data_IF_360124046879
#
_entry.id   IF_360124046879
#
_cell.length_a   1.000
_cell.length_b   1.000
_cell.length_c   1.000
_cell.angle_alpha   90.00
_cell.angle_beta   90.00
_cell.angle_gamma   90.00
#
_symmetry.space_group_name_H-M   'P 1'
#
loop_
_entity.id
_entity.type
_entity.pdbx_description
1 polymer ?
#
# COMPACT_ATOMS: atom_id res chain seq x y z
N UNK A 1 -3.49 3.72 -21.70
CA UNK A 1 -3.53 2.21 -21.76
C UNK A 1 -3.74 2.11 -20.40
N UNK A 2 -3.10 2.57 -19.67
CA UNK A 2 -2.71 2.35 -18.32
C UNK A 2 -4.14 2.51 -17.04
N UNK A 3 -4.41 4.13 -17.19
CA UNK A 3 -5.16 4.77 -16.79
C UNK A 3 -6.38 4.12 -16.78
N UNK A 4 -6.90 3.57 -17.99
CA UNK A 4 -8.40 2.85 -18.55
C UNK A 4 -8.02 1.52 -17.44
N UNK A 5 -7.29 0.61 -17.74
CA UNK A 5 -7.09 -0.13 -16.88
C UNK A 5 -7.38 -0.43 -15.48
N UNK A 6 -6.98 0.94 -14.33
CA UNK A 6 -7.37 1.04 -13.19
C UNK A 6 -8.34 1.49 -13.27
N UNK A 7 -9.00 2.58 -13.94
CA UNK A 7 -10.12 3.23 -14.28
C UNK A 7 -11.52 1.59 -14.26
N UNK A 8 -11.23 0.88 -15.18
CA UNK A 8 -11.53 -0.08 -14.99
C UNK A 8 -11.65 -1.35 -13.80
N UNK A 9 -10.58 -1.30 -12.90
CA UNK A 9 -10.03 -2.40 -11.61
C UNK A 9 -11.36 -1.85 -10.99
N UNK A 10 -11.38 -0.45 -10.63
CA UNK A 10 -12.31 -0.40 -9.89
C UNK A 10 -13.80 -0.42 -10.04
N UNK A 11 -13.95 -0.13 -12.09
CA UNK A 11 -15.39 -0.11 -11.48
C UNK A 11 -16.08 -1.35 -12.29
N UNK A 12 -15.12 -2.32 -12.33
CA UNK A 12 -15.53 -4.05 -13.03
C UNK A 12 -15.38 -4.57 -11.47
N UNK A 13 -15.01 -3.77 -10.24
CA UNK A 13 -14.59 -4.72 -9.02
C UNK A 13 -15.77 -5.80 -8.84
N UNK A 14 -17.53 -5.40 -9.21
CA UNK A 14 -18.32 -6.51 -8.80
C UNK A 14 -19.09 -6.98 -9.93
N UNK A 15 -18.49 -7.02 -11.02
CA UNK A 15 -18.82 -7.25 -12.21
C UNK A 15 -17.89 -9.01 -13.41
N UNK A 16 -18.45 -10.46 -12.51
CA UNK A 16 -17.22 -11.26 -13.14
C UNK A 16 -17.32 -11.69 -14.28
N UNK A 17 -18.23 -11.10 -15.02
CA UNK A 17 -18.28 -11.35 -16.58
C UNK A 17 -16.90 -10.90 -17.25
N UNK A 18 -16.82 -11.54 -18.48
CA UNK A 18 -15.87 -10.95 -19.03
C UNK A 18 -14.01 -11.66 -19.25
N UNK A 19 -13.61 -11.56 -20.03
CA UNK A 19 -12.16 -11.73 -19.81
C UNK A 19 -11.03 -10.53 -19.95
N UNK A 20 -10.46 -10.51 -19.18
CA UNK A 20 -9.46 -9.60 -18.77
C UNK A 20 -8.36 -9.65 -19.47
N UNK A 21 -7.68 -8.83 -20.24
CA UNK A 21 -6.59 -8.50 -21.23
C UNK A 21 -5.07 -8.75 -20.39
N UNK A 22 -4.16 -9.77 -20.38
CA UNK A 22 -2.98 -9.62 -19.60
C UNK A 22 -2.20 -8.61 -20.03
N UNK A 23 -2.05 -7.38 -20.13
CA UNK A 23 -1.92 -5.79 -19.86
C UNK A 23 -2.68 -5.69 -19.03
N UNK A 24 -3.92 -5.34 -18.87
CA UNK A 24 -4.80 -5.05 -18.06
C UNK A 24 -4.47 -5.70 -16.65
N UNK A 25 -3.87 -6.91 -16.85
CA UNK A 25 -3.89 -7.42 -14.89
C UNK A 25 -2.77 -6.93 -14.71
N UNK A 26 -1.28 -6.70 -16.04
CA UNK A 26 -0.14 -6.23 -15.36
C UNK A 26 0.22 -4.78 -15.15
N UNK A 27 -0.67 -3.87 -15.77
CA UNK A 27 -0.53 -2.76 -15.40
C UNK A 27 -1.16 -2.49 -13.88
N UNK A 28 -2.26 -3.20 -13.33
CA UNK A 28 -3.14 -3.06 -12.39
C UNK A 28 -2.35 -3.53 -11.41
N UNK A 29 -1.31 -4.73 -11.68
CA UNK A 29 -0.23 -5.46 -10.51
C UNK A 29 0.30 -4.07 -9.92
N UNK A 30 1.59 -3.63 -11.14
CA UNK A 30 2.18 -2.62 -10.67
C UNK A 30 1.95 -1.31 -10.05
N UNK A 31 0.28 -0.58 -10.20
CA UNK A 31 -0.21 0.33 -9.80
C UNK A 31 -0.14 -0.01 -8.21
N UNK A 32 -0.60 -1.19 -7.86
CA UNK A 32 -1.20 -1.51 -6.69
C UNK A 32 0.13 -1.87 -5.77
N UNK A 33 1.60 -1.95 -6.62
CA UNK A 33 2.97 -2.44 -6.15
C UNK A 33 3.39 -0.94 -5.65
N UNK A 34 3.32 -0.15 -6.55
CA UNK A 34 3.83 1.25 -6.70
C UNK A 34 3.28 2.02 -5.23
N UNK A 35 1.98 1.56 -5.21
CA UNK A 35 1.24 2.27 -4.22
C UNK A 35 1.50 1.58 -2.76
N UNK A 36 1.41 0.51 -2.72
CA UNK A 36 2.31 -0.33 -1.44
C UNK A 36 3.83 0.02 -1.31
N UNK A 37 4.13 0.39 -2.28
CA UNK A 37 5.82 0.53 -1.66
C UNK A 37 5.84 1.88 -1.48
N UNK A 38 5.04 2.97 -1.82
CA UNK A 38 5.20 4.25 -1.39
C UNK A 38 4.37 4.42 0.02
N UNK A 39 3.69 3.67 0.28
CA UNK A 39 2.41 3.02 1.68
C UNK A 39 3.46 2.78 2.74
N UNK A 40 4.73 1.88 2.33
CA UNK A 40 5.68 1.36 2.95
C UNK A 40 7.07 2.22 3.40
N UNK A 41 7.08 3.23 2.79
CA UNK A 41 8.69 4.37 2.96
C UNK A 41 8.75 4.83 4.16
N UNK A 42 7.32 5.41 4.76
CA UNK A 42 7.13 5.94 6.15
C UNK A 42 7.75 4.73 6.80
N UNK A 43 6.96 3.64 7.04
CA UNK A 43 7.33 2.52 7.81
C UNK A 43 8.98 1.93 7.99
N UNK A 44 9.75 1.88 6.78
CA UNK A 44 10.95 1.37 7.08
C UNK A 44 11.91 2.86 7.19
N UNK A 45 11.57 4.24 6.73
CA UNK A 45 11.81 5.11 7.58
C UNK A 45 11.96 5.15 9.17
N UNK A 46 10.77 4.78 9.69
CA UNK A 46 10.93 4.17 11.49
C UNK A 46 12.25 3.07 11.86
N UNK A 47 12.28 1.84 10.81
CA UNK A 47 12.90 1.18 10.80
C UNK A 47 14.61 1.08 10.78
N UNK A 48 14.94 2.71 10.32
CA UNK A 48 16.33 3.20 10.26
C UNK A 48 16.74 3.46 11.00
N UNK A 49 15.98 4.26 11.87
CA UNK A 49 15.94 5.16 13.27
C UNK A 49 16.42 4.34 14.49
N UNK A 50 15.18 3.56 14.48
CA UNK A 50 15.00 2.36 15.88
C UNK A 50 16.18 1.70 16.10
N UNK A 51 16.89 1.05 14.84
CA UNK A 51 17.69 -0.12 14.70
C UNK A 51 18.88 1.01 15.25
N UNK A 52 19.53 1.68 14.74
CA UNK A 52 20.80 2.53 14.79
C UNK A 52 20.90 3.23 15.43
N UNK A 53 20.01 4.28 16.19
CA UNK A 53 19.92 5.43 16.84
C UNK A 53 18.81 5.56 17.83
N UNK A 54 18.95 5.01 19.20
CA UNK A 54 18.09 4.91 20.04
C UNK A 54 17.74 6.81 20.11
N UNK A 55 18.72 7.34 19.71
CA UNK A 55 18.43 8.93 20.23
C UNK A 55 18.09 9.80 19.26
N UNK A 56 18.05 8.93 17.91
CA UNK A 56 18.05 10.14 16.80
C UNK A 56 16.43 10.65 16.17
N UNK A 57 15.45 9.95 16.89
CA UNK A 57 14.48 10.47 17.63
C UNK A 57 14.24 11.93 16.73
N UNK A 58 14.16 11.78 15.27
CA UNK A 58 13.97 12.77 14.36
C UNK A 58 12.98 14.15 15.16
N UNK A 59 14.35 15.23 15.56
CA UNK A 59 14.13 16.28 16.92
C UNK A 59 14.73 16.10 18.19
N UNK A 60 15.68 16.31 18.70
CA UNK A 60 16.51 17.38 20.08
C UNK A 60 16.84 15.92 20.90
N UNK A 61 17.60 14.65 20.54
CA UNK A 61 18.30 13.73 20.78
C UNK A 61 17.64 13.24 22.24
N UNK A 62 16.06 14.19 22.82
CA UNK A 62 15.76 13.92 24.06
C UNK A 62 14.33 13.05 24.02
N UNK A 63 14.50 12.06 24.56
CA UNK A 63 13.10 10.86 24.50
C UNK A 63 12.16 11.85 24.87
N UNK A 64 12.03 12.97 25.83
CA UNK A 64 10.64 14.01 26.10
C UNK A 64 9.93 14.92 25.14
N UNK A 65 10.89 14.96 24.04
CA UNK A 65 10.55 15.83 23.53
C UNK A 65 10.21 15.98 21.96
N UNK A 66 10.99 14.77 21.59
CA UNK A 66 10.62 14.19 20.40
C UNK A 66 8.95 14.41 19.98
N UNK A 67 8.57 15.33 19.52
CA UNK A 67 7.08 15.28 18.75
C UNK A 67 6.33 14.40 18.38
N UNK A 68 5.54 13.92 18.88
CA UNK A 68 4.35 12.56 18.92
C UNK A 68 4.24 12.25 17.44
N UNK A 69 4.50 13.75 16.44
CA UNK A 69 4.08 14.00 14.99
C UNK A 69 5.15 12.99 14.15
N UNK A 70 6.24 13.19 14.43
CA UNK A 70 7.47 12.56 14.00
C UNK A 70 8.48 12.27 14.78
N UNK A 71 8.33 11.87 16.13
CA UNK A 71 8.76 10.21 16.77
C UNK A 71 9.36 9.10 16.15
N UNK A 72 10.56 9.16 15.80
CA UNK A 72 10.49 7.12 15.28
C UNK A 72 10.55 6.67 16.74
N UNK A 73 9.75 5.15 15.99
CA UNK A 73 9.55 4.15 16.83
C UNK A 73 7.49 4.23 16.94
N UNK A 74 7.51 3.32 17.86
CA UNK A 74 5.92 3.00 17.85
C UNK A 74 4.87 3.80 18.10
N UNK A 75 5.06 5.36 18.82
CA UNK A 75 4.39 6.31 19.04
C UNK A 75 4.67 7.17 17.81
N UNK A 76 5.02 6.91 16.44
CA UNK A 76 4.68 8.09 16.19
C UNK A 76 3.35 7.92 15.05
N UNK A 77 2.81 8.83 15.16
CA UNK A 77 1.75 9.12 14.70
C UNK A 77 1.49 9.08 13.13
N UNK A 78 1.64 9.85 12.69
CA UNK A 78 2.19 9.62 11.09
C UNK A 78 2.67 8.26 10.46
N UNK A 79 3.39 7.85 11.15
CA UNK A 79 3.94 6.31 11.05
C UNK A 79 2.58 5.70 11.13
N UNK A 80 2.18 5.24 12.29
CA UNK A 80 1.08 4.75 12.76
C UNK A 80 -0.30 5.32 11.69
N UNK A 81 -0.31 6.14 11.53
CA UNK A 81 -1.85 6.32 10.63
C UNK A 81 -1.06 5.95 9.12
N UNK A 82 0.01 5.61 8.72
CA UNK A 82 0.21 5.48 7.06
C UNK A 82 -0.01 3.63 7.61
N UNK A 83 0.55 3.02 8.62
CA UNK A 83 0.12 1.90 9.07
C UNK A 83 -1.46 1.22 8.78
N UNK A 84 -2.19 2.08 9.03
CA UNK A 84 -3.62 1.94 9.09
C UNK A 84 -4.27 1.87 7.54
N UNK A 85 -3.47 3.23 7.35
CA UNK A 85 -4.05 3.56 5.62
C UNK A 85 -3.51 2.17 4.94
N UNK A 86 -2.10 2.01 4.80
CA UNK A 86 -1.76 0.91 4.11
C UNK A 86 -2.24 -0.51 4.72
N UNK A 87 -2.88 -0.93 5.52
CA UNK A 87 -4.12 -2.53 6.18
C UNK A 87 -5.70 -1.85 5.01
N UNK A 88 -5.95 -0.52 5.24
CA UNK A 88 -7.20 -0.21 4.69
C UNK A 88 -7.07 -0.62 3.64
N UNK A 89 -5.92 -0.34 2.52
CA UNK A 89 -5.85 0.09 0.66
C UNK A 89 -5.42 -2.04 1.10
N UNK A 90 -4.50 -2.66 1.61
CA UNK A 90 -5.14 -4.05 1.79
C UNK A 90 -6.42 -4.69 1.91
N UNK A 91 -6.96 -4.17 2.35
CA UNK A 91 -8.25 -5.04 2.19
C UNK A 91 -9.46 -4.27 1.30
N UNK A 92 -9.20 -3.04 0.69
CA UNK A 92 -9.61 -2.43 -0.13
C UNK A 92 -9.55 -2.85 -1.48
N UNK A 93 -8.10 -3.65 -1.75
CA UNK A 93 -7.77 -3.93 -2.85
C UNK A 93 -7.92 -5.35 -3.17
N UNK A 94 -8.33 -6.29 -2.13
CA UNK A 94 -8.33 -7.68 -2.06
C UNK A 94 -9.60 -7.91 -3.31
N UNK A 95 -10.80 -7.46 -2.80
CA UNK A 95 -12.00 -8.17 -3.39
C UNK A 95 -11.48 -7.67 -5.17
N UNK A 96 -10.74 -6.86 -5.84
CA UNK A 96 -10.81 -6.79 -7.10
C UNK A 96 -9.68 -7.05 -7.78
N UNK A 97 -8.49 -7.32 -6.82
CA UNK A 97 -7.63 -8.31 -7.42
C UNK A 97 -8.53 -10.01 -7.48
N UNK A 98 -8.93 -10.45 -6.18
CA UNK A 98 -9.73 -12.00 -6.40
C UNK A 98 -10.79 -11.65 -7.90
N UNK A 99 -11.40 -10.75 -7.85
CA UNK A 99 -12.12 -10.44 -9.12
C UNK A 99 -11.22 -10.32 -10.72
N UNK A 100 -10.46 -10.08 -10.53
CA UNK A 100 -9.36 -9.83 -11.81
C UNK A 100 -8.65 -11.57 -12.01
N UNK A 101 -8.44 -12.38 -10.61
CA UNK A 101 -8.07 -13.34 -10.28
C UNK A 101 -8.74 -14.56 -11.06
N UNK A 102 -10.26 -14.55 -10.81
CA UNK A 102 -11.29 -15.26 -11.65
C UNK A 102 -11.59 -14.83 -12.71
N UNK A 103 -11.61 -13.59 -13.06
CA UNK A 103 -12.09 -13.83 -14.48
C UNK A 103 -10.52 -14.40 -15.51
N UNK A 104 -9.12 -13.96 -15.04
CA UNK A 104 -8.39 -15.03 -15.77
C UNK A 104 -8.09 -16.16 -15.74
N UNK A 105 -8.83 -16.57 -14.65
CA UNK A 105 -8.93 -18.28 -14.51
C UNK A 105 -9.87 -18.86 -15.41
N UNK A 106 -10.98 -18.05 -16.02
CA UNK A 106 -12.21 -18.57 -17.00
C UNK A 106 -11.28 -18.59 -18.71
N UNK A 107 -10.13 -17.81 -18.58
CA UNK A 107 -9.77 -17.83 -20.10
C UNK A 107 -8.87 -18.55 -19.89
N UNK A 108 -8.49 -20.17 -18.96
CA UNK A 108 -7.90 -20.82 -19.40
C UNK A 108 -8.18 -22.58 -19.59
N UNK A 109 -9.74 -22.13 -19.44
CA UNK A 109 -10.62 -23.88 -19.54
C UNK A 109 -11.37 -23.34 -20.99
#
# INVERSE_FOLDING_TARGET
MWLTAYKNFWRKTFKISGVASRAEYWWTFLINFIIAIVLQIPQNIRAFDYKQHPTARVGTGNPQLNHWLFAGGANSVIANGFAIIAGLFFIVTLIPKLTLAIRRSHDFN
#
